data_IF_084331652099
#
_entry.id   IF_084331652099
#
_cell.length_a   1.000
_cell.length_b   1.000
_cell.length_c   1.000
_cell.angle_alpha   90.00
_cell.angle_beta   90.00
_cell.angle_gamma   90.00
#
_symmetry.space_group_name_H-M   'P 1'
#
loop_
_entity.id
_entity.type
_entity.pdbx_description
1 polymer ?
#
# COMPACT_ATOMS: atom_id res chain seq x y z
N UNK A 1 -16.61 -29.24 -0.33
CA UNK A 1 -15.86 -28.44 -0.67
C UNK A 1 -17.31 -27.30 -0.61
N UNK A 2 -17.44 -26.67 0.24
CA UNK A 2 -18.49 -25.35 0.28
C UNK A 2 -18.61 -24.06 -0.67
N UNK A 3 -18.79 -24.60 -1.71
CA UNK A 3 -18.73 -23.41 -3.02
C UNK A 3 -18.84 -22.28 -3.04
N UNK A 4 -20.06 -21.91 -2.06
CA UNK A 4 -20.65 -20.64 -1.52
C UNK A 4 -19.91 -19.57 -1.41
N UNK A 5 -19.63 -20.77 -0.01
CA UNK A 5 -18.38 -19.95 0.72
C UNK A 5 -16.99 -19.81 0.35
N UNK A 6 -16.54 -20.58 -0.39
CA UNK A 6 -15.28 -20.17 -1.34
C UNK A 6 -15.45 -19.18 -2.00
N UNK A 7 -16.55 -18.93 -2.86
CA UNK A 7 -17.24 -17.87 -3.67
C UNK A 7 -17.01 -16.25 -2.90
N UNK A 8 -17.75 -16.97 -1.79
CA UNK A 8 -18.20 -15.54 -1.26
C UNK A 8 -16.69 -14.69 -0.21
N UNK A 9 -15.42 -15.89 -0.06
CA UNK A 9 -14.16 -15.34 0.06
C UNK A 9 -13.60 -14.87 -0.19
N UNK A 10 -13.41 -15.54 -2.04
CA UNK A 10 -13.08 -14.62 -3.04
C UNK A 10 -13.20 -13.34 -3.15
N UNK A 11 -14.76 -13.08 -3.48
CA UNK A 11 -15.21 -12.05 -3.54
C UNK A 11 -14.86 -10.74 -2.01
N UNK A 12 -14.56 -10.79 -0.76
CA UNK A 12 -13.83 -10.06 0.12
C UNK A 12 -12.63 -9.75 -0.09
N UNK A 13 -12.23 -10.87 -0.70
CA UNK A 13 -10.67 -10.57 -0.88
C UNK A 13 -9.98 -9.71 -1.74
N UNK A 14 -11.16 -10.36 -3.23
CA UNK A 14 -10.88 -8.97 -4.13
C UNK A 14 -11.70 -7.91 -3.75
N UNK A 15 -12.33 -7.28 -2.77
CA UNK A 15 -12.37 -6.44 -2.63
C UNK A 15 -11.12 -5.13 -1.14
N UNK A 16 -10.75 -6.56 -0.54
CA UNK A 16 -9.56 -6.08 0.08
C UNK A 16 -8.13 -5.69 -0.82
N UNK A 17 -8.54 -5.92 -2.12
CA UNK A 17 -6.94 -5.96 -2.87
C UNK A 17 -7.85 -4.23 -3.76
N UNK A 18 -8.88 -4.73 -3.84
CA UNK A 18 -9.29 -2.56 -4.52
C UNK A 18 -9.07 -1.73 -3.34
N UNK A 19 -9.71 -2.40 -1.90
CA UNK A 19 -8.87 -1.34 -0.92
C UNK A 19 -7.62 -1.01 -0.52
N UNK A 20 -6.76 -2.27 -0.64
CA UNK A 20 -5.32 -1.97 -0.96
C UNK A 20 -4.65 -0.98 -2.11
N UNK A 21 -5.40 -1.48 -3.30
CA UNK A 21 -4.28 -0.57 -4.21
C UNK A 21 -4.89 0.85 -4.19
N UNK A 22 -6.41 1.52 -3.56
CA UNK A 22 -6.75 2.84 -2.72
C UNK A 22 -5.96 2.95 -1.98
N UNK A 23 -5.35 2.39 -1.44
CA UNK A 23 -4.54 2.41 -0.04
C UNK A 23 -2.86 3.39 -0.45
N UNK A 24 -2.75 2.43 -1.17
CA UNK A 24 -1.63 2.62 -2.09
C UNK A 24 -0.96 3.99 -3.49
N UNK A 25 -2.43 3.90 -4.29
CA UNK A 25 -2.43 5.13 -4.44
C UNK A 25 -2.29 6.52 -3.51
N UNK A 26 -2.95 6.13 -2.29
CA UNK A 26 -3.08 7.57 -1.22
C UNK A 26 -1.68 7.38 -1.02
N UNK A 27 -1.17 6.59 -0.38
CA UNK A 27 0.32 6.55 0.07
C UNK A 27 1.42 7.29 -0.62
N UNK A 28 1.65 7.03 -1.97
CA UNK A 28 2.30 7.77 -3.17
C UNK A 28 1.83 8.67 -2.85
N UNK A 29 0.53 9.42 -3.11
CA UNK A 29 0.43 11.12 -3.33
C UNK A 29 1.03 11.41 -1.97
N UNK A 30 0.57 10.90 -0.88
CA UNK A 30 1.26 11.57 0.41
C UNK A 30 2.81 11.69 0.30
N UNK A 31 3.64 10.24 0.21
CA UNK A 31 5.11 10.48 -0.05
C UNK A 31 5.26 11.87 -0.94
N UNK A 32 4.84 11.76 -2.33
CA UNK A 32 5.28 12.99 -3.51
C UNK A 32 4.80 14.09 -2.41
N UNK A 33 3.75 14.96 -1.84
CA UNK A 33 3.61 15.99 -0.30
C UNK A 33 4.59 15.79 0.33
N UNK A 34 4.89 14.92 0.89
CA UNK A 34 6.01 14.67 1.78
C UNK A 34 7.69 15.91 1.40
N UNK A 35 8.01 14.77 0.18
CA UNK A 35 9.01 15.41 -0.65
C UNK A 35 9.33 16.64 -0.92
N UNK A 36 8.05 17.21 -1.54
CA UNK A 36 7.63 18.27 -2.05
C UNK A 36 7.78 19.47 -0.77
N UNK A 37 7.58 19.31 -0.22
CA UNK A 37 7.79 20.39 1.58
C UNK A 37 9.33 19.91 2.07
N UNK A 38 9.50 18.49 1.92
CA UNK A 38 11.38 18.34 2.16
C UNK A 38 12.00 19.15 1.23
N UNK A 39 11.98 19.48 -0.21
CA UNK A 39 12.49 19.88 -1.26
C UNK A 39 12.55 21.61 -1.00
N UNK A 40 11.66 22.14 -0.41
CA UNK A 40 11.80 23.37 -0.20
C UNK A 40 12.38 24.02 1.42
N UNK A 41 12.26 23.22 2.24
CA UNK A 41 12.67 23.34 3.61
C UNK A 41 14.12 23.98 3.17
N UNK A 42 15.42 23.44 2.87
CA UNK A 42 16.85 24.23 2.67
C UNK A 42 16.80 25.52 2.34
N UNK A 43 15.82 25.69 0.84
CA UNK A 43 15.41 27.10 0.26
C UNK A 43 14.76 28.24 1.39
N UNK A 44 13.82 27.68 1.96
CA UNK A 44 13.37 28.53 3.01
C UNK A 44 14.30 29.05 4.68
N UNK A 45 15.44 27.56 5.11
CA UNK A 45 15.81 28.20 6.00
C UNK A 45 17.04 29.17 5.53
N UNK A 46 17.97 29.39 4.06
CA UNK A 46 18.51 30.66 3.66
C UNK A 46 18.02 31.73 3.65
N UNK A 47 18.38 32.67 4.84
CA UNK A 47 18.46 34.14 5.43
C UNK A 47 18.02 35.14 4.16
N UNK A 48 19.16 34.29 3.25
CA UNK A 48 19.44 35.75 1.88
C UNK A 48 18.11 35.62 0.71
N UNK A 49 17.34 34.49 1.16
CA UNK A 49 16.19 34.79 0.71
C UNK A 49 15.05 35.54 0.51
N UNK A 50 15.13 35.87 1.86
CA UNK A 50 14.12 36.86 2.60
C UNK A 50 14.53 37.99 2.32
N UNK A 51 15.86 38.46 2.26
CA UNK A 51 16.72 39.64 2.32
C UNK A 51 16.01 41.59 1.75
N UNK A 52 15.26 41.01 0.70
CA UNK A 52 14.03 41.85 -0.02
C UNK A 52 12.98 42.26 0.98
N UNK A 53 12.48 41.06 1.89
CA UNK A 53 11.21 41.36 2.38
C UNK A 53 11.21 42.49 3.76
N UNK A 54 10.18 43.39 4.50
CA UNK A 54 10.30 43.76 5.53
C UNK A 54 9.97 42.94 6.68
N UNK A 55 11.02 42.74 7.78
CA UNK A 55 10.28 41.36 8.44
C UNK A 55 11.39 40.09 8.18
N UNK A 56 12.06 40.25 7.62
CA UNK A 56 12.86 39.02 6.67
C UNK A 56 12.88 38.20 7.96
N UNK A 57 13.30 38.32 8.79
CA UNK A 57 13.67 36.90 9.92
C UNK A 57 12.32 36.23 10.60
N UNK A 58 11.85 37.52 10.91
CA UNK A 58 10.18 36.90 12.10
C UNK A 58 9.28 36.61 10.41
N UNK A 59 9.50 36.97 9.50
CA UNK A 59 8.58 35.97 8.20
C UNK A 59 9.40 34.94 7.86
N UNK A 60 10.64 34.49 7.67
CA UNK A 60 11.42 33.07 7.32
C UNK A 60 11.20 32.26 8.36
N UNK A 61 11.10 32.76 9.91
CA UNK A 61 10.33 31.85 10.84
C UNK A 61 9.19 31.22 10.72
N UNK A 62 8.58 31.98 10.24
CA UNK A 62 7.31 32.33 10.16
C UNK A 62 6.61 30.89 9.46
N UNK A 63 7.01 30.91 7.87
CA UNK A 63 6.88 30.51 6.50
C UNK A 63 8.04 28.57 7.08
N UNK A 64 8.94 28.96 7.90
CA UNK A 64 9.48 27.65 7.60
C UNK A 64 8.86 26.83 9.05
N UNK A 65 8.14 27.58 9.93
CA UNK A 65 7.22 27.00 11.28
C UNK A 65 6.06 26.16 10.40
N UNK A 66 5.58 26.81 9.39
CA UNK A 66 4.16 27.14 8.30
C UNK A 66 4.74 25.26 8.17
N UNK A 67 5.54 25.25 7.35
CA UNK A 67 5.98 24.05 5.95
C UNK A 67 6.66 22.95 6.99
N UNK A 68 7.16 22.88 8.19
CA UNK A 68 7.34 22.24 9.34
C UNK A 68 6.28 21.05 9.97
N UNK A 69 4.95 21.97 10.51
CA UNK A 69 3.38 21.62 10.61
C UNK A 69 3.46 20.87 9.53
N UNK A 70 2.85 21.51 8.78
CA UNK A 70 2.72 21.32 7.62
C UNK A 70 3.00 19.51 6.82
N UNK A 71 4.49 19.35 7.28
CA UNK A 71 5.20 18.16 7.14
C UNK A 71 5.16 17.01 8.01
N UNK A 72 4.43 17.75 9.20
CA UNK A 72 4.17 16.67 10.43
C UNK A 72 2.83 16.22 10.56
N UNK A 73 1.98 16.81 9.48
CA UNK A 73 0.34 16.67 9.21
C UNK A 73 0.35 15.64 8.29
N UNK A 74 1.19 15.79 7.15
CA UNK A 74 1.81 15.11 6.21
C UNK A 74 2.11 13.46 6.49
N UNK A 75 3.03 13.42 7.60
CA UNK A 75 3.66 12.26 8.49
C UNK A 75 2.56 11.85 9.25
N UNK A 76 1.52 12.37 9.82
CA UNK A 76 0.57 11.80 10.62
C UNK A 76 -0.37 11.05 9.44
N UNK A 77 -0.83 11.96 8.40
CA UNK A 77 -1.87 11.28 7.42
C UNK A 77 -1.11 9.88 7.01
N UNK A 78 0.26 9.69 6.43
CA UNK A 78 0.54 8.59 6.30
C UNK A 78 0.32 7.61 7.43
N UNK A 79 0.60 7.90 8.33
CA UNK A 79 1.00 7.08 9.81
C UNK A 79 -0.94 6.27 9.42
N UNK A 80 -1.94 7.17 9.52
CA UNK A 80 -3.11 6.81 9.34
C UNK A 80 -3.39 5.90 8.24
N UNK A 81 -2.63 6.27 7.21
CA UNK A 81 -3.13 4.83 6.04
C UNK A 81 -2.15 4.02 6.20
N UNK A 82 -1.09 3.82 7.16
CA UNK A 82 -0.32 2.03 7.08
C UNK A 82 -1.03 1.73 7.88
N UNK A 83 -1.87 2.25 9.20
CA UNK A 83 -2.86 1.44 10.14
C UNK A 83 -4.02 1.25 9.29
N UNK A 84 -4.45 1.89 8.08
CA UNK A 84 -5.86 1.36 7.90
C UNK A 84 -5.11 0.13 6.71
N UNK A 85 -3.72 0.84 5.87
CA UNK A 85 -3.51 -0.90 5.00
C UNK A 85 -3.61 -2.14 5.90
N UNK A 86 -2.65 -1.72 7.30
CA UNK A 86 -2.50 -3.07 8.39
C UNK A 86 -3.39 -3.90 8.80
N UNK A 87 -5.04 -3.21 9.02
CA UNK A 87 -5.94 -3.92 8.95
C UNK A 87 -6.38 -4.79 7.61
N UNK A 88 -6.19 -3.87 6.87
CA UNK A 88 -6.53 -5.18 5.20
C UNK A 88 -5.68 -6.04 4.88
N UNK A 89 -4.64 -5.86 5.53
CA UNK A 89 -3.69 -7.13 5.32
C UNK A 89 -4.02 -7.81 6.34
N UNK A 90 -4.24 -7.18 7.08
CA UNK A 90 -4.98 -8.75 8.70
C UNK A 90 -6.15 -9.34 8.01
N UNK A 91 -7.16 -8.71 7.45
CA UNK A 91 -8.37 -9.23 7.05
C UNK A 91 -7.82 -10.31 6.03
N UNK A 92 -7.05 -9.87 4.43
CA UNK A 92 -6.58 -11.00 4.03
C UNK A 92 -6.15 -12.14 4.44
N UNK A 93 -5.23 -12.26 5.27
CA UNK A 93 -4.74 -13.32 6.30
C UNK A 93 -5.35 -14.15 6.60
N UNK A 94 -6.76 -13.01 7.19
CA UNK A 94 -7.38 -14.23 7.00
C UNK A 94 -8.26 -14.85 6.44
N UNK A 95 -9.04 -14.52 5.58
CA UNK A 95 -9.29 -14.84 4.30
C UNK A 95 -8.69 -16.13 3.80
N UNK A 96 -7.47 -16.09 3.51
CA UNK A 96 -6.35 -16.57 2.96
C UNK A 96 -6.62 -18.21 3.86
N UNK A 97 -6.61 -18.45 5.21
CA UNK A 97 -6.57 -19.03 6.32
C UNK A 97 -8.29 -19.92 6.19
N UNK A 98 -9.08 -19.10 5.91
CA UNK A 98 -10.43 -19.48 5.68
C UNK A 98 -10.55 -20.21 4.61
N UNK A 99 -9.88 -19.55 3.23
CA UNK A 99 -9.65 -20.46 2.15
C UNK A 99 -9.00 -22.21 2.06
N UNK A 100 -7.89 -21.95 2.54
CA UNK A 100 -7.09 -23.14 2.81
C UNK A 100 -8.07 -24.01 3.56
N UNK A 101 -9.25 -23.72 4.49
CA UNK A 101 -9.77 -24.66 5.41
C UNK A 101 -10.84 -24.84 4.67
N UNK A 102 -11.32 -24.52 3.89
CA UNK A 102 -12.70 -24.51 2.73
C UNK A 102 -11.99 -25.77 1.56
N UNK A 103 -10.49 -25.28 1.09
CA UNK A 103 -9.86 -26.82 0.53
C UNK A 103 -10.08 -27.58 1.06
N UNK A 104 -9.58 -27.98 2.06
CA UNK A 104 -9.58 -29.23 3.34
C UNK A 104 -8.31 -29.58 2.85
N UNK A 105 -7.57 -30.75 3.99
CA UNK A 105 -6.21 -31.08 4.29
C UNK A 105 -6.06 -31.76 2.77
N UNK A 106 -6.89 -32.27 2.21
CA UNK A 106 -6.84 -33.44 1.16
C UNK A 106 -7.97 -33.06 -0.01
N UNK A 107 -8.16 -31.94 -0.47
CA UNK A 107 -9.07 -31.72 -1.63
C UNK A 107 -9.26 -33.60 -2.42
N UNK A 108 -10.36 -33.77 -2.92
CA UNK A 108 -9.97 -35.31 -3.54
C UNK A 108 -9.82 -34.48 -4.90
N UNK A 109 -9.25 -35.36 -6.18
CA UNK A 109 -8.89 -34.80 -7.26
C UNK A 109 -9.48 -34.41 -8.09
N UNK A 110 -11.02 -35.00 -7.86
CA UNK A 110 -12.25 -33.99 -8.61
C UNK A 110 -12.57 -32.69 -8.25
N UNK A 111 -12.26 -32.39 -6.95
CA UNK A 111 -12.26 -30.83 -6.94
C UNK A 111 -11.21 -30.03 -6.74
N UNK A 112 -9.98 -30.49 -7.09
CA UNK A 112 -8.69 -30.11 -7.34
C UNK A 112 -8.78 -29.99 -9.69
N UNK A 113 -9.59 -31.27 -9.43
CA UNK A 113 -10.00 -30.81 -11.30
C UNK A 113 -11.24 -29.98 -11.71
N UNK A 114 -12.17 -29.69 -10.82
CA UNK A 114 -12.64 -28.89 -10.65
C UNK A 114 -12.92 -27.43 -11.09
N UNK A 115 -12.57 -27.47 -12.37
CA UNK A 115 -12.20 -25.96 -13.71
C UNK A 115 -13.46 -25.12 -13.37
N UNK A 116 -12.85 -23.91 -13.03
CA UNK A 116 -14.41 -22.81 -12.77
C UNK A 116 -13.92 -22.33 -14.39
N UNK A 117 -15.78 -21.22 -14.06
CA UNK A 117 -15.49 -20.52 -15.19
C UNK A 117 -14.47 -19.73 -15.35
N UNK A 118 -13.45 -19.95 -16.58
CA UNK A 118 -11.83 -19.43 -16.64
C UNK A 118 -10.69 -20.04 -16.58
N UNK A 119 -11.03 -21.74 -16.68
CA UNK A 119 -9.65 -22.49 -16.89
C UNK A 119 -9.07 -22.57 -15.59
N UNK A 120 -9.17 -22.18 -14.42
CA UNK A 120 -8.95 -21.99 -12.88
C UNK A 120 -9.16 -23.28 -11.83
N UNK A 121 -8.39 -23.73 -11.83
CA UNK A 121 -8.68 -24.94 -10.08
C UNK A 121 -9.43 -24.06 -8.94
N UNK A 122 -9.68 -24.49 -8.19
CA UNK A 122 -9.81 -24.30 -6.49
C UNK A 122 -8.75 -23.66 -5.89
N UNK A 123 -7.58 -24.71 -6.11
CA UNK A 123 -6.49 -24.77 -5.48
C UNK A 123 -5.61 -23.81 -5.90
N UNK A 124 -5.37 -23.10 -7.29
CA UNK A 124 -4.96 -22.20 -7.92
C UNK A 124 -5.55 -21.16 -7.66
N UNK A 125 -6.51 -20.94 -7.26
CA UNK A 125 -7.71 -19.67 -6.71
C UNK A 125 -7.01 -19.45 -5.22
N UNK A 126 -6.85 -20.64 -4.25
CA UNK A 126 -6.64 -20.71 -3.13
C UNK A 126 -4.98 -19.88 -2.79
N UNK A 127 -3.67 -20.57 -3.73
CA UNK A 127 -2.43 -20.06 -3.82
C UNK A 127 -2.63 -18.95 -4.20
N UNK A 128 -3.33 -17.98 -5.68
CA UNK A 128 -3.64 -16.99 -5.58
C UNK A 128 -3.86 -15.76 -4.71
N UNK A 129 -4.63 -16.60 -3.55
CA UNK A 129 -5.40 -15.31 -2.66
C UNK A 129 -3.93 -15.41 -1.43
N UNK A 130 -3.40 -16.74 -1.25
CA UNK A 130 -1.74 -16.62 -0.10
C UNK A 130 -0.69 -15.43 -0.95
N UNK A 131 -0.53 -15.90 -2.34
CA UNK A 131 0.08 -14.76 -3.43
C UNK A 131 0.05 -13.24 -2.63
N UNK A 132 -1.08 -12.66 -3.27
CA UNK A 132 -1.75 -11.34 -3.34
C UNK A 132 -1.84 -11.33 -1.13
N UNK A 133 -1.77 -11.74 -0.50
CA UNK A 133 -1.76 -11.67 0.95
C UNK A 133 -0.35 -11.58 0.94
N UNK A 134 0.69 -12.03 0.39
CA UNK A 134 1.95 -12.28 0.66
C UNK A 134 2.70 -10.98 0.53
N UNK A 135 2.06 -10.70 -1.34
CA UNK A 135 2.33 -9.36 -1.42
C UNK A 135 1.85 -7.64 -0.89
N UNK A 136 0.93 -7.99 -0.20
CA UNK A 136 0.44 -7.17 0.44
C UNK A 136 1.41 -6.89 1.70
N UNK A 137 1.32 -8.03 2.94
CA UNK A 137 2.35 -7.68 3.67
C UNK A 137 3.64 -7.38 2.97
N UNK A 138 4.37 -7.41 2.08
CA UNK A 138 5.95 -7.22 1.68
C UNK A 138 5.74 -5.75 1.55
N UNK A 139 4.78 -5.21 1.07
CA UNK A 139 4.87 -3.89 0.33
C UNK A 139 3.99 -3.01 1.67
N UNK A 140 3.52 -3.45 2.51
CA UNK A 140 3.31 -2.93 3.97
C UNK A 140 4.49 -2.36 4.79
N UNK A 141 5.25 -3.73 4.80
CA UNK A 141 6.81 -3.79 5.31
C UNK A 141 7.91 -2.68 4.84
N UNK A 142 7.39 -2.61 3.73
CA UNK A 142 8.09 -1.67 2.66
C UNK A 142 8.02 -0.14 2.94
N UNK A 143 6.43 0.14 2.97
CA UNK A 143 6.14 1.43 3.50
C UNK A 143 5.90 2.00 4.93
N UNK A 144 6.26 0.97 5.64
CA UNK A 144 6.19 1.05 6.85
C UNK A 144 7.73 1.90 7.35
N UNK A 145 8.52 0.77 6.81
CA UNK A 145 10.33 0.96 6.57
C UNK A 145 10.42 2.44 6.05
N UNK A 146 9.96 2.83 4.97
CA UNK A 146 9.79 3.92 4.09
C UNK A 146 9.28 5.05 5.25
N UNK A 147 8.00 5.03 5.62
CA UNK A 147 7.76 6.13 7.05
C UNK A 147 8.54 5.94 8.22
N UNK A 148 9.44 5.37 8.61
CA UNK A 148 10.00 4.90 9.55
C UNK A 148 11.26 5.98 9.23
N UNK A 149 11.88 5.96 8.33
CA UNK A 149 12.53 6.32 7.60
C UNK A 149 12.92 8.44 7.79
N UNK A 150 11.56 8.88 7.56
CA UNK A 150 11.44 9.92 7.53
C UNK A 150 10.76 10.68 8.68
N UNK A 151 12.05 11.74 8.35
CA UNK A 151 11.94 12.99 9.52
C UNK A 151 11.93 13.90 9.14
N UNK A 152 11.87 15.52 9.67
CA UNK A 152 12.07 16.62 9.49
C UNK A 152 13.29 17.31 9.59
N UNK A 153 14.51 16.15 9.01
CA UNK A 153 16.08 16.57 8.86
C UNK A 153 16.00 15.87 7.72
N UNK A 154 15.12 14.97 7.07
CA UNK A 154 15.46 14.17 6.00
C UNK A 154 15.67 15.54 5.38
N UNK A 155 17.28 15.32 4.01
CA UNK A 155 17.49 15.77 3.10
C UNK A 155 16.63 15.29 2.00
N UNK A 156 16.86 16.47 0.82
CA UNK A 156 15.83 16.10 -0.89
C UNK A 156 16.79 14.53 -0.93
N UNK A 157 18.28 14.43 -1.03
CA UNK A 157 19.21 13.90 -1.61
C UNK A 157 18.11 11.75 -1.28
N UNK A 158 18.02 12.24 0.44
CA UNK A 158 17.70 11.05 1.17
C UNK A 158 16.26 10.98 1.06
N UNK A 159 15.71 11.68 0.55
CA UNK A 159 14.17 11.76 0.39
C UNK A 159 13.71 10.77 -1.10
N UNK A 160 14.76 11.37 -2.03
CA UNK A 160 14.70 10.88 -3.55
C UNK A 160 15.09 9.09 -3.33
N UNK A 161 16.51 9.14 -2.96
CA UNK A 161 16.90 7.57 -2.65
C UNK A 161 15.82 6.82 -1.82
N UNK A 162 15.29 7.26 -0.54
CA UNK A 162 14.50 6.58 -0.19
C UNK A 162 12.88 6.17 -0.82
N UNK A 163 12.00 7.34 -1.68
CA UNK A 163 11.00 7.33 -2.54
C UNK A 163 11.76 6.43 -3.61
N UNK A 164 12.83 6.18 -4.27
CA UNK A 164 13.09 5.47 -5.38
C UNK A 164 13.31 3.80 -4.65
N UNK A 165 14.26 3.73 -3.71
CA UNK A 165 13.88 2.34 -3.24
C UNK A 165 12.71 1.84 -2.62
N UNK A 166 11.60 2.53 -2.32
CA UNK A 166 10.49 2.12 -1.56
C UNK A 166 9.36 2.06 -3.04
N UNK A 167 10.06 2.42 -4.16
CA UNK A 167 9.27 2.24 -5.59
C UNK A 167 9.59 1.08 -6.23
N UNK A 168 11.04 0.91 -6.17
CA UNK A 168 11.46 -0.26 -6.68
C UNK A 168 11.36 -1.70 -6.07
N UNK A 169 10.92 -1.32 -3.98
CA UNK A 169 10.34 -2.48 -3.78
C UNK A 169 9.10 -2.89 -3.75
N UNK A 170 8.50 -2.05 -3.80
CA UNK A 170 6.98 -2.43 -3.96
C UNK A 170 6.39 -3.54 -4.98
N UNK A 171 5.84 -5.41 -4.81
CA UNK A 171 5.79 -5.41 -5.63
C UNK A 171 4.18 -6.21 -6.56
N UNK A 172 3.23 -5.25 -5.53
CA UNK A 172 1.69 -5.14 -6.03
C UNK A 172 1.30 -4.19 -7.24
N UNK A 173 1.82 -4.52 -8.33
CA UNK A 173 1.43 -3.54 -9.57
C UNK A 173 -0.07 -3.29 -10.07
N UNK A 174 -0.81 -3.06 -10.75
CA UNK A 174 -1.88 -2.92 -11.28
C UNK A 174 -1.40 -4.20 -12.45
N UNK A 175 -1.68 -5.29 -12.73
CA UNK A 175 -1.49 -6.16 -13.77
C UNK A 175 -0.47 -7.33 -13.47
N UNK A 176 -0.41 -7.19 -12.22
CA UNK A 176 0.54 -8.42 -11.73
C UNK A 176 -0.58 -9.69 -11.92
N UNK A 177 0.53 -10.65 -12.29
CA UNK A 177 -0.61 -12.10 -12.50
C UNK A 177 -1.14 -12.39 -11.51
N UNK A 178 -0.95 -12.68 -10.09
CA UNK A 178 -1.89 -12.92 -9.12
C UNK A 178 -3.11 -11.55 -9.15
N UNK A 179 -3.03 -10.48 -9.26
CA UNK A 179 -3.93 -9.69 -9.01
C UNK A 179 -4.42 -9.50 -10.31
N UNK A 180 -4.25 -9.87 -11.64
CA UNK A 180 -5.30 -10.44 -12.80
C UNK A 180 -6.10 -11.32 -12.56
N UNK A 181 -5.59 -12.18 -11.98
CA UNK A 181 -5.88 -14.11 -11.80
C UNK A 181 -7.22 -13.35 -11.09
N UNK A 182 -6.94 -12.79 -9.60
CA UNK A 182 -7.99 -12.80 -8.52
C UNK A 182 -9.48 -11.46 -9.31
N UNK A 183 -8.89 -10.60 -9.60
CA UNK A 183 -10.17 -9.83 -10.91
C UNK A 183 -11.00 -10.32 -11.35
N UNK A 184 -10.44 -11.29 -12.35
CA UNK A 184 -11.33 -12.30 -13.39
C UNK A 184 -12.09 -13.23 -12.99
N UNK A 185 -10.99 -13.74 -12.02
CA UNK A 185 -12.12 -14.60 -10.99
C UNK A 185 -13.42 -14.04 -10.22
N UNK A 186 -12.96 -12.95 -9.47
CA UNK A 186 -13.81 -12.45 -8.71
C UNK A 186 -15.45 -11.98 -9.28
N UNK A 187 -14.87 -11.40 -10.83
CA UNK A 187 -15.68 -10.92 -11.27
C UNK A 187 -16.39 -12.20 -12.56
N UNK A 188 -16.04 -13.23 -12.83
CA UNK A 188 -16.61 -14.41 -14.01
C UNK A 188 -17.28 -14.84 -12.17
N UNK A 189 -17.24 -15.14 -11.10
CA UNK A 189 -18.14 -15.56 -10.56
C UNK A 189 -19.19 -14.88 -9.81
N UNK A 190 -19.20 -13.20 -10.52
CA UNK A 190 -20.77 -12.44 -9.78
C UNK A 190 -21.81 -13.13 -10.23
#
# INVERSE_FOLDING_TARGET
MDFAKFKAVLQRSNDCLEKWLALQETAARLYSNAGNILNRLPILSERRNFSGLPNSEQLQQLVLAKQLKALEAVFGRIQTNLSEAEAVVGTQERLVVEAWRLLGEAPGAEACAAVQPGGVSVAQLVECLEDVGRMCRDDLAVLAAARSCLTHTTSPQEFESLDAARKGAMGLLVGSYPVILMQSAASALR
#
